data_IF_449794688766
#
_entry.id   IF_449794688766
#
_cell.length_a   1.000
_cell.length_b   1.000
_cell.length_c   1.000
_cell.angle_alpha   90.00
_cell.angle_beta   90.00
_cell.angle_gamma   90.00
#
_symmetry.space_group_name_H-M   'P 1'
#
loop_
_entity.id
_entity.type
_entity.pdbx_description
1 polymer ?
#
# COMPACT_ATOMS: atom_id res chain seq x y z
N UNK A 1 -6.06 -19.62 -16.39
CA UNK A 1 -6.15 -18.16 -16.04
C UNK A 1 -5.62 -19.13 -14.79
N UNK A 2 -4.82 -18.90 -13.37
CA UNK A 2 -4.23 -18.87 -12.17
C UNK A 2 -5.23 -18.43 -11.19
N UNK A 3 -6.58 -18.72 -10.68
CA UNK A 3 -7.35 -18.01 -9.67
C UNK A 3 -6.30 -17.30 -8.86
N UNK A 4 -6.42 -16.03 -8.87
CA UNK A 4 -5.55 -15.05 -8.04
C UNK A 4 -6.54 -15.46 -6.54
N UNK A 5 -5.94 -16.03 -5.39
CA UNK A 5 -6.65 -16.24 -3.91
C UNK A 5 -6.37 -14.89 -3.05
N UNK A 6 -6.76 -13.67 -3.69
CA UNK A 6 -6.66 -12.22 -3.04
C UNK A 6 -6.84 -12.43 -1.58
N UNK A 7 -8.12 -12.87 -1.27
CA UNK A 7 -8.42 -13.02 0.45
C UNK A 7 -7.40 -13.57 0.70
N UNK A 8 -6.78 -14.72 0.37
CA UNK A 8 -5.83 -15.87 1.38
C UNK A 8 -4.28 -14.88 1.63
N UNK A 9 -3.97 -14.27 0.29
CA UNK A 9 -3.08 -13.53 0.21
C UNK A 9 -2.70 -12.00 1.16
N UNK A 10 -4.04 -11.66 1.41
CA UNK A 10 -4.20 -10.26 1.93
C UNK A 10 -4.62 -10.71 3.51
N UNK A 11 -5.47 -12.13 3.78
CA UNK A 11 -4.97 -12.85 4.92
C UNK A 11 -3.40 -13.14 5.96
N UNK A 12 -2.83 -13.80 5.11
CA UNK A 12 -1.37 -13.91 5.32
C UNK A 12 -0.73 -12.65 5.59
N UNK A 13 -0.94 -11.33 4.96
CA UNK A 13 -0.01 -10.36 4.76
C UNK A 13 -0.65 -9.39 5.67
N UNK A 14 -1.98 -9.34 6.22
CA UNK A 14 -2.50 -8.32 6.68
C UNK A 14 -1.73 -7.34 7.78
N UNK A 15 -0.91 -8.05 8.44
CA UNK A 15 0.22 -7.36 9.79
C UNK A 15 0.98 -5.93 9.14
N UNK A 16 1.65 -6.71 7.55
CA UNK A 16 2.33 -5.46 6.72
C UNK A 16 1.38 -4.61 6.31
N UNK A 17 0.33 -5.08 5.44
CA UNK A 17 -0.15 -4.24 4.88
C UNK A 17 -0.62 -3.29 5.66
N UNK A 18 -1.11 -2.89 7.01
CA UNK A 18 -1.57 -2.55 7.68
C UNK A 18 -0.43 -1.15 8.35
N UNK A 19 0.94 -2.13 8.15
CA UNK A 19 1.58 -0.96 8.68
C UNK A 19 2.22 -0.56 7.68
N UNK A 20 2.10 -0.59 6.59
CA UNK A 20 2.40 -0.14 5.44
C UNK A 20 1.45 1.48 4.91
N UNK A 21 -0.02 0.96 5.09
CA UNK A 21 -0.99 1.96 5.32
C UNK A 21 -0.66 2.80 6.31
N UNK A 22 -0.51 2.48 7.50
CA UNK A 22 -0.04 3.73 8.82
C UNK A 22 0.91 4.44 8.44
N UNK A 23 2.62 4.50 8.22
CA UNK A 23 2.83 4.62 7.60
C UNK A 23 2.84 5.93 6.43
N UNK A 24 1.79 5.32 5.38
CA UNK A 24 1.14 6.23 4.49
C UNK A 24 0.37 7.42 4.88
N UNK A 25 -0.47 7.08 5.64
CA UNK A 25 -1.49 7.96 6.46
C UNK A 25 -0.33 8.60 7.68
N UNK A 26 0.55 8.28 8.05
CA UNK A 26 1.12 9.45 9.12
C UNK A 26 1.99 9.77 8.29
N UNK A 27 2.52 9.63 7.12
CA UNK A 27 3.58 10.68 6.23
C UNK A 27 2.45 12.03 5.94
N UNK A 28 1.35 11.19 4.98
CA UNK A 28 0.33 12.12 4.57
C UNK A 28 -0.12 13.28 5.59
N UNK A 29 -0.20 12.78 6.66
CA UNK A 29 -0.50 13.55 7.77
C UNK A 29 0.41 14.66 8.29
N UNK A 30 1.64 13.79 8.36
CA UNK A 30 2.90 16.00 9.01
C UNK A 30 2.73 16.67 7.74
N UNK A 31 2.67 16.08 6.56
CA UNK A 31 2.99 17.00 5.01
C UNK A 31 2.43 17.68 5.10
N UNK A 32 0.54 17.50 5.77
CA UNK A 32 -0.46 18.21 5.25
C UNK A 32 -0.19 19.47 6.68
N UNK A 33 -0.06 19.26 7.88
CA UNK A 33 -0.07 19.86 8.71
C UNK A 33 1.15 20.75 8.56
N UNK A 34 2.07 20.41 8.14
CA UNK A 34 3.28 21.60 7.50
C UNK A 34 3.11 22.17 6.71
N UNK A 35 2.21 21.92 5.67
CA UNK A 35 2.16 23.03 4.75
C UNK A 35 0.88 23.58 5.18
N UNK A 36 0.11 23.43 6.29
CA UNK A 36 -1.35 24.14 7.14
C UNK A 36 -0.32 24.65 8.18
N UNK A 37 0.86 24.69 8.59
CA UNK A 37 1.66 25.81 9.49
C UNK A 37 2.40 26.72 8.45
N UNK A 38 2.40 26.30 7.48
CA UNK A 38 3.22 27.27 6.25
C UNK A 38 2.03 27.96 5.77
N UNK A 39 0.87 28.53 6.32
CA UNK A 39 -0.01 28.68 5.56
C UNK A 39 -0.54 28.53 4.04
N UNK A 40 0.01 27.50 3.47
CA UNK A 40 0.05 27.77 2.15
C UNK A 40 -1.18 26.75 1.85
N UNK A 41 -2.07 25.95 2.31
CA UNK A 41 -3.27 25.53 2.21
C UNK A 41 -3.75 26.20 3.90
N UNK A 42 -5.39 25.57 3.24
CA UNK A 42 -6.46 25.83 4.91
C UNK A 42 -6.88 24.09 5.32
N UNK A 43 -6.92 24.52 6.36
CA UNK A 43 -7.26 23.11 6.94
C UNK A 43 -8.81 23.00 6.70
N UNK A 44 -9.53 22.94 5.72
CA UNK A 44 -10.35 22.55 5.00
C UNK A 44 -10.34 21.03 4.15
N UNK A 45 -11.67 20.83 4.55
CA UNK A 45 -11.19 19.04 3.53
C UNK A 45 -11.04 19.38 2.27
N UNK A 46 -11.44 19.93 1.34
CA UNK A 46 -11.14 20.89 -0.32
C UNK A 46 -9.69 20.59 -0.42
N UNK A 47 -9.13 21.65 0.34
CA UNK A 47 -7.76 21.63 -0.26
C UNK A 47 -6.92 20.89 0.58
N UNK A 48 -7.13 19.57 1.67
CA UNK A 48 -6.45 19.12 2.96
C UNK A 48 -6.32 17.55 1.89
N UNK A 49 -7.40 16.92 1.69
CA UNK A 49 -8.19 15.91 1.06
C UNK A 49 -7.48 15.68 -0.05
N UNK A 50 -7.01 16.07 -1.53
CA UNK A 50 -6.36 15.70 -2.41
C UNK A 50 -5.08 15.73 -2.04
N UNK A 51 -4.50 16.48 -1.13
CA UNK A 51 -3.37 16.16 -1.30
C UNK A 51 -2.72 14.68 -0.38
N UNK A 52 -3.71 14.78 0.87
CA UNK A 52 -3.33 13.71 1.51
C UNK A 52 -3.75 12.48 0.37
N UNK A 53 -4.50 12.56 -0.38
CA UNK A 53 -5.04 11.51 -1.05
C UNK A 53 -3.50 11.11 -2.61
N UNK A 54 -3.12 12.43 -2.70
CA UNK A 54 -1.72 12.40 -3.47
C UNK A 54 -0.32 11.64 -2.71
N UNK A 55 -0.26 11.81 -1.75
CA UNK A 55 0.47 11.88 -0.48
C UNK A 55 0.57 10.42 -0.35
N UNK A 56 -0.73 9.49 -0.25
CA UNK A 56 -1.07 8.00 -0.02
C UNK A 56 -0.96 7.33 -0.68
N UNK A 57 -1.21 7.67 -2.29
CA UNK A 57 -0.67 6.93 -3.24
C UNK A 57 0.32 6.79 -3.94
N UNK A 58 1.50 8.29 -3.97
CA UNK A 58 2.56 8.43 -3.84
C UNK A 58 3.73 7.42 -3.21
N UNK A 59 3.44 7.69 -1.63
CA UNK A 59 4.09 6.87 -0.75
C UNK A 59 4.68 5.75 -0.79
N UNK A 60 3.74 4.80 -1.65
CA UNK A 60 3.73 3.05 -1.62
C UNK A 60 3.35 2.72 -2.85
N UNK A 61 4.22 3.32 -3.92
CA UNK A 61 4.30 2.63 -5.31
C UNK A 61 5.17 1.45 -5.23
N UNK A 62 6.39 1.48 -4.99
CA UNK A 62 7.07 0.07 -4.42
C UNK A 62 6.98 -0.92 -3.33
N UNK A 63 6.55 -0.65 -2.80
CA UNK A 63 6.27 -1.82 -1.40
C UNK A 63 4.55 -2.23 -2.08
N UNK A 64 3.49 -1.28 -2.47
CA UNK A 64 2.83 -2.09 -3.06
C UNK A 64 3.10 -3.41 -4.21
N UNK A 65 3.95 -2.35 -5.14
CA UNK A 65 4.29 -3.10 -6.67
C UNK A 65 5.13 -4.36 -6.12
N UNK A 66 5.27 -4.33 -4.96
CA UNK A 66 6.46 -5.91 -4.37
C UNK A 66 5.30 -6.51 -4.20
N UNK A 67 4.64 -6.05 -3.18
CA UNK A 67 3.62 -7.18 -2.33
C UNK A 67 2.79 -7.23 -3.70
N UNK A 68 2.39 -7.06 -4.41
CA UNK A 68 1.47 -6.97 -5.91
C UNK A 68 2.32 -7.86 -6.56
N UNK A 69 3.71 -8.40 -6.16
CA UNK A 69 4.47 -9.12 -7.39
C UNK A 69 5.07 -10.26 -6.44
N UNK A 70 4.75 -10.25 -5.33
CA UNK A 70 4.75 -11.46 -4.96
C UNK A 70 3.49 -12.58 -4.40
N UNK A 71 2.29 -11.31 -4.70
CA UNK A 71 0.83 -11.87 -4.97
C UNK A 71 0.88 -12.65 -6.50
N UNK A 72 1.65 -12.07 -7.28
CA UNK A 72 1.44 -12.93 -8.93
C UNK A 72 2.63 -13.98 -8.73
N UNK A 73 3.77 -13.69 -8.02
CA UNK A 73 5.19 -14.35 -8.04
C UNK A 73 4.90 -15.65 -7.10
N UNK A 74 3.86 -16.00 -6.10
CA UNK A 74 4.14 -16.59 -5.30
C UNK A 74 2.86 -18.08 -5.99
N UNK A 75 2.70 -17.68 -7.07
CA UNK A 75 1.75 -19.20 -7.88
C UNK A 75 2.84 -19.79 -8.72
N UNK A 76 4.55 -19.62 -8.71
CA UNK A 76 5.34 -19.81 -9.47
C UNK A 76 6.22 -21.01 -9.05
N UNK A 77 5.67 -21.16 -8.26
CA UNK A 77 6.42 -22.57 -6.83
C UNK A 77 5.86 -23.59 -6.40
N UNK A 78 4.41 -23.55 -7.20
CA UNK A 78 3.77 -24.21 -6.51
C UNK A 78 3.40 -25.78 -7.32
N UNK A 79 4.48 -25.45 -8.75
CA UNK A 79 4.41 -26.88 -10.13
C UNK A 79 5.67 -27.56 -9.63
N UNK A 80 6.81 -27.26 -9.48
CA UNK A 80 7.73 -27.70 -9.22
C UNK A 80 8.26 -29.38 -7.83
N UNK A 81 7.56 -28.56 -6.83
CA UNK A 81 7.56 -29.73 -6.14
C UNK A 81 6.72 -31.17 -6.10
N UNK A 82 5.75 -30.88 -7.08
CA UNK A 82 4.37 -32.25 -6.89
C UNK A 82 5.13 -33.11 -8.08
N UNK A 83 6.20 -32.75 -8.85
CA UNK A 83 7.17 -33.62 -9.74
C UNK A 83 8.58 -34.59 -9.33
N UNK A 84 8.64 -34.31 -8.10
CA UNK A 84 9.74 -35.03 -7.36
C UNK A 84 9.39 -35.04 -5.87
N UNK A 85 8.32 -36.00 -5.87
CA UNK A 85 8.42 -36.82 -4.07
C UNK A 85 7.34 -37.81 -4.63
#
# INVERSE_FOLDING_TARGET
MAKIEVGKFVQENQEEIKKLVDIALNRAGDKISSEIAAGKIKPTYEEALPILLYEVLTTHTISILRLVSEMLGGQGQSEEEKFCN
#
